data_IF_236756682941
#
_entry.id   IF_236756682941
#
_cell.length_a   1.000
_cell.length_b   1.000
_cell.length_c   1.000
_cell.angle_alpha   90.00
_cell.angle_beta   90.00
_cell.angle_gamma   90.00
#
_symmetry.space_group_name_H-M   'P 1'
#
loop_
_entity.id
_entity.type
_entity.pdbx_description
1 polymer ?
#
# COMPACT_ATOMS: atom_id res chain seq x y z
N UNK A 1 6.14 75.36 -13.54
CA UNK A 1 7.04 74.77 -13.05
C UNK A 1 6.71 74.72 -11.69
N UNK A 2 6.31 73.36 -11.25
CA UNK A 2 5.77 73.42 -9.90
C UNK A 2 6.83 71.98 -9.40
N UNK A 3 7.38 72.09 -8.76
CA UNK A 3 8.11 71.15 -8.10
C UNK A 3 7.43 70.51 -7.20
N UNK A 4 6.93 68.70 -6.91
CA UNK A 4 6.34 68.09 -5.61
C UNK A 4 7.86 67.17 -5.06
N UNK A 5 7.88 68.08 -4.01
CA UNK A 5 8.50 66.76 -2.63
C UNK A 5 8.16 65.85 -2.30
N UNK A 6 8.63 64.41 -2.53
CA UNK A 6 8.23 63.09 -2.10
C UNK A 6 8.69 63.19 -1.00
N UNK A 7 7.96 62.86 0.05
CA UNK A 7 8.47 62.06 1.85
C UNK A 7 8.03 60.82 1.60
N UNK A 8 9.67 60.22 1.51
CA UNK A 8 9.36 59.30 1.58
C UNK A 8 9.39 58.78 3.06
N UNK A 9 8.72 58.07 3.71
CA UNK A 9 7.85 57.32 4.94
C UNK A 9 8.46 55.50 4.68
N UNK A 10 8.91 54.99 6.14
CA UNK A 10 9.25 53.76 6.11
C UNK A 10 8.84 52.86 5.95
N UNK A 11 8.17 51.88 5.26
CA UNK A 11 7.61 50.80 5.13
C UNK A 11 8.04 50.02 6.61
N UNK A 12 6.52 49.52 7.14
CA UNK A 12 7.10 48.55 8.58
C UNK A 12 7.03 47.22 7.57
N UNK A 13 8.22 46.70 7.47
CA UNK A 13 8.02 45.06 7.28
C UNK A 13 7.21 44.24 8.68
N UNK A 14 6.07 44.00 8.43
CA UNK A 14 5.15 43.17 9.12
C UNK A 14 5.77 42.00 8.30
N UNK A 15 7.00 40.94 9.14
CA UNK A 15 7.31 39.64 8.91
C UNK A 15 6.75 38.80 9.63
N UNK A 16 5.47 38.39 9.02
CA UNK A 16 4.79 37.23 9.92
C UNK A 16 5.46 36.09 10.41
N UNK A 17 6.43 35.96 10.95
CA UNK A 17 7.13 34.55 10.95
C UNK A 17 6.63 33.61 11.65
N UNK A 18 5.62 32.89 10.74
CA UNK A 18 5.38 31.55 11.55
C UNK A 18 6.21 30.36 12.25
N UNK A 19 6.00 31.11 13.73
CA UNK A 19 6.66 30.28 14.61
C UNK A 19 6.34 28.48 14.53
N UNK A 20 6.92 27.31 13.70
CA UNK A 20 6.64 26.31 13.47
C UNK A 20 7.00 25.85 14.60
N UNK A 21 6.22 25.71 16.30
CA UNK A 21 6.58 25.62 17.73
C UNK A 21 7.11 23.88 17.44
N UNK A 22 8.39 24.40 18.00
CA UNK A 22 9.66 22.95 17.84
C UNK A 22 9.50 22.88 19.54
N UNK A 23 8.31 21.51 19.42
CA UNK A 23 8.36 21.04 20.74
C UNK A 23 9.52 20.99 21.69
N UNK A 24 9.37 20.82 23.14
CA UNK A 24 10.74 20.61 23.41
C UNK A 24 11.10 19.29 23.85
N UNK A 25 12.50 18.56 23.59
CA UNK A 25 13.13 17.45 23.84
C UNK A 25 12.40 16.49 24.78
N UNK A 26 12.14 16.96 25.86
CA UNK A 26 11.03 16.10 27.26
C UNK A 26 9.74 16.43 26.62
N UNK A 27 8.80 16.86 25.91
CA UNK A 27 7.53 16.54 25.50
C UNK A 27 7.29 15.49 24.50
N UNK A 28 8.47 16.04 23.25
CA UNK A 28 7.88 14.58 22.16
C UNK A 28 8.49 13.02 23.19
N UNK A 29 9.33 12.83 23.98
CA UNK A 29 9.79 12.22 24.52
C UNK A 29 8.69 11.17 25.70
N UNK A 30 7.38 12.40 26.16
CA UNK A 30 6.39 11.98 26.83
C UNK A 30 5.18 11.86 25.80
N UNK A 31 5.23 12.26 24.70
CA UNK A 31 4.00 12.04 23.39
C UNK A 31 4.41 10.30 22.94
N UNK A 32 5.85 10.31 22.71
CA UNK A 32 5.89 8.96 21.97
C UNK A 32 5.86 7.53 23.73
N UNK A 33 5.74 7.74 24.78
CA UNK A 33 5.51 7.07 26.36
C UNK A 33 3.72 6.90 25.75
N UNK A 34 3.29 7.76 25.90
CA UNK A 34 2.00 7.23 25.86
C UNK A 34 1.37 6.82 24.86
N UNK A 35 1.62 7.49 23.27
CA UNK A 35 1.60 6.70 22.01
C UNK A 35 1.92 4.87 22.44
N UNK A 36 3.17 4.61 22.43
CA UNK A 36 3.39 3.43 23.04
C UNK A 36 2.49 2.41 23.52
N UNK A 37 1.88 3.01 24.84
CA UNK A 37 0.73 2.46 26.05
C UNK A 37 0.19 2.45 25.22
N UNK A 38 -0.52 3.52 24.44
CA UNK A 38 -1.85 3.12 23.75
C UNK A 38 -1.52 2.10 22.61
N UNK A 39 -1.09 1.85 21.96
CA UNK A 39 -0.34 0.52 21.16
C UNK A 39 -0.63 -0.53 21.88
N UNK A 40 -0.31 -0.89 23.15
CA UNK A 40 -0.05 -2.20 23.88
C UNK A 40 -1.62 -2.03 24.52
N UNK A 41 -2.28 -1.27 24.67
CA UNK A 41 -4.01 -1.46 25.15
C UNK A 41 -4.55 -2.05 23.97
N UNK A 42 -4.78 -0.94 22.80
CA UNK A 42 -5.15 -1.32 21.86
C UNK A 42 -4.66 -2.89 21.04
N UNK A 43 -4.09 -3.58 21.21
CA UNK A 43 -3.45 -4.56 20.90
C UNK A 43 -4.18 -5.76 22.26
N UNK A 44 -3.81 -5.50 23.31
CA UNK A 44 -4.69 -6.29 24.21
C UNK A 44 -6.56 -6.47 23.82
N UNK A 45 -6.99 -5.45 23.71
CA UNK A 45 -8.52 -5.52 23.55
C UNK A 45 -8.44 -6.00 21.91
N UNK A 46 -7.91 -6.07 20.93
CA UNK A 46 -8.54 -6.42 20.28
C UNK A 46 -8.23 -8.08 20.00
N UNK A 47 -6.80 -8.50 20.93
CA UNK A 47 -6.42 -10.39 20.76
C UNK A 47 -7.96 -10.54 21.67
N UNK A 48 -8.03 -9.58 22.81
CA UNK A 48 -9.23 -10.13 23.79
C UNK A 48 -10.57 -10.81 22.60
N UNK A 49 -10.90 -10.07 22.12
CA UNK A 49 -11.79 -10.29 20.91
C UNK A 49 -11.94 -11.63 20.62
N UNK A 50 -10.45 -12.51 19.79
CA UNK A 50 -10.41 -13.50 19.13
C UNK A 50 -10.59 -14.63 20.24
N UNK A 51 -11.22 -15.95 19.48
CA UNK A 51 -11.21 -17.44 20.67
C UNK A 51 -10.05 -18.26 19.64
N UNK A 52 -9.22 -18.86 20.28
CA UNK A 52 -8.89 -20.20 19.37
C UNK A 52 -9.19 -20.88 18.48
N UNK A 53 -10.72 -21.10 18.77
CA UNK A 53 -11.61 -21.89 18.03
C UNK A 53 -11.91 -20.95 16.45
N UNK A 54 -11.30 -19.94 16.31
CA UNK A 54 -11.42 -18.57 15.44
C UNK A 54 -10.65 -18.67 14.36
N UNK A 55 -9.92 -19.71 14.73
CA UNK A 55 -8.15 -20.52 14.15
C UNK A 55 -7.66 -21.80 14.38
N UNK A 56 -9.14 -22.67 14.76
CA UNK A 56 -9.05 -24.18 14.60
C UNK A 56 -8.43 -24.69 15.52
N UNK A 57 -7.57 -24.07 16.75
CA UNK A 57 -7.18 -24.44 17.63
C UNK A 57 -8.13 -25.18 19.02
N UNK A 58 -7.51 -26.04 19.51
CA UNK A 58 -8.53 -26.71 20.35
C UNK A 58 -8.36 -26.05 22.03
N UNK A 59 -9.69 -25.43 22.35
CA UNK A 59 -9.34 -25.01 23.73
C UNK A 59 -9.20 -25.72 24.74
N UNK A 60 -7.56 -24.84 25.21
CA UNK A 60 -6.78 -25.70 26.02
C UNK A 60 -7.64 -25.77 27.42
N UNK A 61 -7.48 -27.11 28.17
CA UNK A 61 -8.22 -27.15 29.67
C UNK A 61 -8.41 -26.22 30.66
N UNK A 62 -7.54 -25.79 30.65
CA UNK A 62 -7.09 -24.34 32.09
C UNK A 62 -7.13 -23.21 31.28
N UNK A 63 -8.16 -22.38 31.00
CA UNK A 63 -7.94 -21.09 30.22
C UNK A 63 -8.51 -19.92 31.62
N UNK A 64 -7.77 -19.03 31.98
CA UNK A 64 -7.71 -18.36 32.70
C UNK A 64 -8.48 -16.54 32.09
N UNK A 65 -8.23 -16.63 30.81
CA UNK A 65 -7.88 -15.36 30.08
C UNK A 65 -9.18 -15.70 29.00
N UNK A 66 -10.09 -14.47 28.27
CA UNK A 66 -11.00 -14.66 27.52
C UNK A 66 -10.02 -14.08 26.13
N UNK A 67 -10.02 -14.50 25.16
CA UNK A 67 -9.07 -14.06 23.76
C UNK A 67 -8.15 -15.18 23.47
N UNK A 68 -7.41 -14.96 22.71
CA UNK A 68 -6.15 -15.29 22.33
C UNK A 68 -4.72 -14.85 23.06
N UNK A 69 -3.83 -16.01 23.11
CA UNK A 69 -2.67 -15.96 24.84
C UNK A 69 -2.13 -14.87 23.59
N UNK A 70 -0.78 -14.41 23.87
CA UNK A 70 0.49 -13.74 23.52
C UNK A 70 0.81 -14.70 22.43
N UNK A 71 1.14 -16.06 22.94
CA UNK A 71 2.11 -17.12 22.08
C UNK A 71 1.55 -17.21 21.44
N UNK A 72 -0.05 -17.32 21.01
CA UNK A 72 -1.00 -17.87 19.90
C UNK A 72 -1.07 -16.68 19.28
N UNK A 73 -1.04 -15.42 19.50
CA UNK A 73 -0.87 -14.64 18.51
C UNK A 73 0.35 -14.33 17.54
N UNK A 74 1.55 -14.62 18.15
CA UNK A 74 2.86 -14.75 17.75
C UNK A 74 3.42 -15.98 17.07
N UNK A 75 2.68 -16.83 17.48
CA UNK A 75 2.78 -18.03 16.49
C UNK A 75 2.06 -17.61 14.86
N UNK A 76 0.68 -17.27 15.13
CA UNK A 76 -0.01 -17.00 14.12
C UNK A 76 0.29 -16.48 12.94
N UNK A 77 1.40 -15.32 13.63
CA UNK A 77 1.56 -14.04 12.89
C UNK A 77 3.11 -14.09 12.47
N UNK A 78 3.93 -14.96 13.22
CA UNK A 78 5.16 -15.60 12.51
C UNK A 78 5.94 -15.10 13.35
N UNK A 79 5.84 -14.08 14.28
CA UNK A 79 6.78 -13.71 15.48
C UNK A 79 6.93 -14.35 16.46
N UNK A 80 8.06 -13.47 17.09
CA UNK A 80 8.86 -13.93 18.08
C UNK A 80 7.55 -13.46 19.87
N UNK A 81 7.90 -14.63 20.39
CA UNK A 81 6.52 -14.16 21.62
C UNK A 81 7.48 -13.12 22.41
N UNK A 82 8.23 -13.05 22.70
CA UNK A 82 8.95 -11.68 23.42
C UNK A 82 8.90 -10.77 22.90
N UNK A 83 8.88 -10.83 21.29
CA UNK A 83 8.99 -9.46 20.68
C UNK A 83 7.13 -9.23 20.76
N UNK A 84 6.25 -9.89 20.57
CA UNK A 84 4.84 -9.41 20.63
C UNK A 84 4.93 -8.81 21.71
N UNK A 85 5.56 -9.51 22.90
CA UNK A 85 4.94 -8.84 24.36
C UNK A 85 5.61 -7.94 24.68
N UNK A 86 6.57 -7.40 23.97
CA UNK A 86 7.44 -6.11 24.26
C UNK A 86 6.40 -5.26 23.58
N UNK A 87 6.05 -5.24 22.63
CA UNK A 87 4.96 -4.64 21.76
C UNK A 87 3.56 -4.74 22.11
N UNK A 88 3.09 -5.04 23.09
CA UNK A 88 1.63 -5.07 23.90
C UNK A 88 2.25 -4.61 24.84
N UNK A 89 3.45 -4.30 25.84
CA UNK A 89 3.89 -3.80 27.37
C UNK A 89 4.36 -2.12 26.68
N UNK A 90 4.04 -2.07 25.53
CA UNK A 90 4.30 -0.74 25.14
C UNK A 90 6.25 -0.24 25.13
N UNK A 91 6.91 -1.22 25.05
CA UNK A 91 8.18 -1.06 24.83
C UNK A 91 8.83 -0.40 23.23
N UNK A 92 9.87 0.42 23.30
CA UNK A 92 10.39 1.07 22.68
C UNK A 92 11.47 -0.59 21.62
N UNK A 93 10.46 -0.64 20.53
CA UNK A 93 11.15 -1.63 19.33
C UNK A 93 10.11 -1.46 18.19
N UNK A 94 11.46 -1.33 17.54
CA UNK A 94 11.09 -1.06 16.10
C UNK A 94 10.44 -2.32 15.11
N UNK A 95 9.45 -1.79 14.94
CA UNK A 95 8.06 -2.61 14.54
C UNK A 95 7.72 -2.56 12.86
N UNK A 96 8.91 -3.73 12.23
CA UNK A 96 8.75 -3.31 10.58
C UNK A 96 7.14 -2.91 10.09
N UNK A 97 7.00 -2.88 9.01
CA UNK A 97 5.46 -2.96 8.49
C UNK A 97 4.83 -4.17 7.80
N UNK A 98 6.30 -5.20 7.33
CA UNK A 98 5.45 -6.78 7.29
C UNK A 98 4.89 -7.33 8.77
N UNK A 99 5.64 -7.36 9.87
CA UNK A 99 5.53 -8.06 10.84
C UNK A 99 4.24 -6.87 11.58
N UNK A 100 3.63 -5.36 11.39
CA UNK A 100 2.57 -5.16 11.53
C UNK A 100 1.49 -5.62 11.13
N UNK A 101 1.73 -5.53 9.58
CA UNK A 101 0.72 -6.33 8.94
C UNK A 101 0.47 -8.06 9.43
N UNK A 102 1.36 -8.86 9.80
CA UNK A 102 1.10 -9.99 10.20
C UNK A 102 0.23 -9.82 11.41
N UNK A 103 0.65 -9.21 12.06
CA UNK A 103 -0.51 -8.96 13.74
C UNK A 103 -1.22 -8.06 12.99
N UNK A 104 -1.80 -7.72 12.72
CA UNK A 104 -3.05 -7.20 12.46
C UNK A 104 -4.11 -8.01 11.35
N UNK A 105 -3.28 -9.18 10.57
CA UNK A 105 -3.98 -9.84 9.94
C UNK A 105 -4.28 -11.11 11.03
N UNK A 106 -3.86 -11.71 11.54
CA UNK A 106 -3.53 -12.35 12.79
C UNK A 106 -5.13 -12.19 14.09
N UNK A 107 -5.05 -10.78 14.03
CA UNK A 107 -5.45 -10.15 15.01
C UNK A 107 -7.23 -9.36 14.31
N UNK A 108 -7.35 -10.26 13.46
CA UNK A 108 -8.71 -9.47 11.82
C UNK A 108 -8.94 -7.98 12.04
N UNK A 109 -7.84 -7.18 12.20
CA UNK A 109 -8.15 -6.02 11.80
C UNK A 109 -8.61 -5.45 11.01
N UNK A 110 -9.86 -4.65 10.76
CA UNK A 110 -10.49 -3.66 9.84
C UNK A 110 -9.35 -2.76 9.44
N UNK A 111 -9.90 -2.06 8.32
CA UNK A 111 -9.31 -0.88 7.50
C UNK A 111 -8.96 0.00 8.55
N UNK A 112 -10.00 0.71 9.87
CA UNK A 112 -9.77 1.42 10.47
C UNK A 112 -8.53 1.05 11.65
N UNK A 113 -8.79 0.08 12.04
CA UNK A 113 -8.01 -0.43 13.25
C UNK A 113 -6.47 -0.38 12.59
N UNK A 114 -6.78 -1.05 11.50
CA UNK A 114 -4.80 -1.24 10.99
C UNK A 114 -4.74 0.29 10.69
N UNK A 115 -4.78 1.53 10.60
CA UNK A 115 -4.59 2.39 10.20
C UNK A 115 -4.67 3.18 12.02
N UNK A 116 -5.10 2.59 12.73
CA UNK A 116 -5.04 3.24 14.11
C UNK A 116 -3.43 2.37 14.54
N UNK A 117 -3.29 0.96 14.17
CA UNK A 117 -2.08 0.36 14.72
C UNK A 117 -0.92 1.13 13.70
N UNK A 118 -1.02 1.38 13.08
CA UNK A 118 0.25 2.25 12.08
C UNK A 118 0.40 3.28 12.84
N UNK A 119 -0.16 4.57 13.06
CA UNK A 119 -0.31 5.66 13.62
C UNK A 119 0.45 5.56 14.88
N UNK A 120 -0.08 4.42 15.65
CA UNK A 120 0.36 4.11 17.48
C UNK A 120 2.15 3.89 16.98
N UNK A 121 2.02 3.00 16.44
CA UNK A 121 3.57 2.23 16.09
C UNK A 121 4.80 3.29 16.03
N UNK A 122 4.15 4.62 15.36
CA UNK A 122 4.96 5.63 14.48
C UNK A 122 5.47 4.37 13.28
N UNK A 123 4.80 3.26 12.87
CA UNK A 123 5.33 3.15 11.47
C UNK A 123 4.53 3.94 10.66
N UNK A 124 4.70 4.55 10.07
CA UNK A 124 4.19 5.48 9.20
C UNK A 124 3.18 4.55 8.64
N UNK A 125 2.21 3.98 8.35
CA UNK A 125 1.62 3.02 6.78
C UNK A 125 2.15 3.74 5.56
N UNK A 126 2.59 3.55 4.39
CA UNK A 126 2.47 3.93 3.23
C UNK A 126 1.12 4.36 3.27
N UNK A 127 0.92 5.56 3.39
CA UNK A 127 0.27 6.42 3.34
C UNK A 127 -0.33 6.05 1.72
N UNK A 128 -1.64 5.13 1.40
CA UNK A 128 -2.56 5.22 0.14
C UNK A 128 -2.94 6.84 0.32
N UNK A 129 -2.00 7.77 -0.14
CA UNK A 129 -2.77 9.06 -0.26
C UNK A 129 -4.13 8.98 -1.61
N UNK A 130 -4.77 7.88 -1.41
CA UNK A 130 -6.13 7.10 -2.16
C UNK A 130 -6.91 8.13 -1.16
N UNK A 131 -7.05 8.15 0.38
CA UNK A 131 -7.17 8.43 0.99
C UNK A 131 -7.47 10.04 1.51
N UNK A 132 -6.93 11.07 0.40
CA UNK A 132 -7.72 12.36 0.52
C UNK A 132 -7.76 13.35 -0.36
N UNK A 133 -8.23 12.74 -1.73
CA UNK A 133 -9.01 13.31 -2.64
C UNK A 133 -9.46 12.09 -2.94
N UNK A 134 -11.07 12.46 -2.91
CA UNK A 134 -11.87 11.67 -3.43
C UNK A 134 -12.19 11.81 -4.80
N UNK A 135 -12.03 10.42 -5.61
CA UNK A 135 -11.84 9.89 -7.27
C UNK A 135 -13.28 10.89 -7.24
N UNK A 136 -13.05 12.13 -8.53
CA UNK A 136 -14.85 12.62 -8.79
C UNK A 136 -15.33 11.04 -9.62
N UNK A 137 -16.65 11.32 -9.05
CA UNK A 137 -17.82 10.49 -9.89
C UNK A 137 -17.60 10.01 -11.19
N UNK A 138 -17.54 11.38 -12.30
CA UNK A 138 -17.19 10.95 -13.39
C UNK A 138 -16.24 10.28 -14.04
N UNK A 139 -15.01 10.15 -12.71
CA UNK A 139 -13.77 9.10 -13.12
C UNK A 139 -13.89 8.22 -12.83
N UNK A 140 -14.81 7.69 -11.90
CA UNK A 140 -15.52 6.38 -11.60
C UNK A 140 -16.57 5.84 -12.72
N UNK A 141 -17.29 6.26 -13.15
CA UNK A 141 -18.28 6.09 -14.33
C UNK A 141 -17.18 6.33 -15.41
N UNK A 142 -16.08 6.47 -16.11
CA UNK A 142 -15.03 6.53 -17.18
C UNK A 142 -14.74 5.10 -16.90
N UNK A 143 -13.90 5.09 -15.93
CA UNK A 143 -13.08 3.43 -15.26
C UNK A 143 -13.68 2.32 -15.75
N UNK A 144 -15.15 2.15 -14.91
CA UNK A 144 -16.15 1.11 -15.03
C UNK A 144 -17.03 0.96 -16.38
N UNK A 145 -16.52 2.33 -17.33
CA UNK A 145 -17.28 2.02 -18.30
C UNK A 145 -16.62 1.50 -19.75
N UNK A 146 -14.94 1.33 -19.00
CA UNK A 146 -14.14 0.61 -19.90
C UNK A 146 -14.57 -0.99 -19.97
N UNK A 147 -14.97 -1.49 -18.67
CA UNK A 147 -15.15 -3.12 -18.67
C UNK A 147 -15.83 -3.13 -20.03
N UNK A 148 -15.38 -4.72 -20.52
CA UNK A 148 -14.68 -5.43 -20.26
C UNK A 148 -13.30 -5.37 -20.33
N UNK A 149 -12.54 -4.46 -20.79
CA UNK A 149 -11.12 -3.87 -20.66
C UNK A 149 -10.47 -3.54 -19.34
N UNK A 150 -9.79 -4.61 -18.92
CA UNK A 150 -9.38 -4.58 -17.68
C UNK A 150 -8.71 -2.73 -17.29
N UNK A 151 -8.76 -1.76 -16.38
CA UNK A 151 -8.45 -0.57 -15.90
C UNK A 151 -8.44 -0.19 -14.80
N UNK A 152 -6.97 0.48 -14.58
CA UNK A 152 -7.19 1.12 -13.18
C UNK A 152 -6.89 2.45 -13.43
N UNK A 153 -7.49 3.66 -12.43
CA UNK A 153 -6.71 4.60 -12.33
C UNK A 153 -5.60 4.45 -10.86
N UNK A 154 -4.35 4.74 -11.32
CA UNK A 154 -2.94 5.03 -10.63
C UNK A 154 -2.51 6.62 -10.50
N UNK A 155 -1.86 7.02 -9.34
CA UNK A 155 -0.98 8.20 -8.99
C UNK A 155 0.10 7.99 -9.71
N UNK A 156 1.34 9.18 -9.07
CA UNK A 156 2.38 9.32 -9.82
C UNK A 156 3.41 8.36 -8.71
N UNK A 157 3.01 8.23 -7.55
CA UNK A 157 3.82 6.70 -7.11
C UNK A 157 3.44 5.81 -7.01
N UNK A 158 2.59 4.83 -8.22
CA UNK A 158 2.14 4.01 -8.41
C UNK A 158 1.02 3.24 -7.61
N UNK A 159 0.19 4.34 -6.56
CA UNK A 159 -0.76 4.00 -5.88
C UNK A 159 -1.89 3.97 -6.90
N UNK A 160 -2.76 2.77 -6.46
CA UNK A 160 -4.41 2.21 -7.29
C UNK A 160 -5.19 2.67 -6.75
N UNK A 161 -5.68 3.96 -7.03
CA UNK A 161 -6.67 4.66 -6.68
C UNK A 161 -8.32 4.30 -6.68
N UNK A 162 -8.29 3.14 -7.90
CA UNK A 162 -9.66 2.71 -7.90
C UNK A 162 -8.96 1.33 -9.39
N UNK A 163 -9.69 0.37 -9.62
CA UNK A 163 -10.08 -0.54 -10.39
C UNK A 163 -11.15 -0.75 -11.29
N UNK A 164 -11.51 -1.20 -12.50
CA UNK A 164 -12.78 -1.82 -12.31
C UNK A 164 -12.41 -3.26 -12.73
N UNK A 165 -13.88 -3.93 -12.39
CA UNK A 165 -14.00 -5.30 -11.99
C UNK A 165 -13.44 -6.63 -13.22
N UNK A 166 -13.17 -5.96 -14.57
CA UNK A 166 -12.44 -6.52 -15.00
C UNK A 166 -10.91 -6.54 -14.45
N UNK A 167 -10.23 -5.20 -14.43
CA UNK A 167 -8.50 -5.28 -13.35
C UNK A 167 -8.42 -6.07 -12.26
N UNK A 168 -9.70 -6.07 -11.14
CA UNK A 168 -9.21 -6.57 -10.57
C UNK A 168 -9.45 -8.35 -10.65
N UNK A 169 -10.34 -8.96 -11.36
CA UNK A 169 -10.47 -10.42 -12.08
C UNK A 169 -8.82 -10.61 -12.71
N UNK A 170 -8.68 -9.72 -13.59
CA UNK A 170 -7.26 -9.85 -14.08
C UNK A 170 -6.26 -10.13 -13.13
N UNK A 171 -6.15 -8.96 -12.11
CA UNK A 171 -4.78 -9.11 -11.03
C UNK A 171 -5.31 -9.68 -9.88
N UNK A 172 -6.51 -10.68 -9.52
CA UNK A 172 -7.31 -10.74 -8.66
C UNK A 172 -6.19 -11.32 -7.62
N UNK A 173 -4.87 -11.94 -7.94
CA UNK A 173 -4.63 -12.46 -6.49
C UNK A 173 -3.86 -11.33 -5.81
N UNK A 174 -3.14 -9.62 -6.93
CA UNK A 174 -3.00 -8.95 -6.11
C UNK A 174 -3.91 -8.39 -5.32
N UNK A 175 -5.10 -8.32 -5.66
CA UNK A 175 -6.44 -7.56 -4.73
C UNK A 175 -7.03 -8.54 -3.30
N UNK A 176 -6.55 -9.83 -3.49
CA UNK A 176 -6.32 -10.48 -2.73
C UNK A 176 -5.60 -10.99 -1.46
N UNK A 177 -3.92 -10.49 -2.02
CA UNK A 177 -3.34 -10.09 -0.64
C UNK A 177 -3.55 -9.06 0.33
N UNK A 178 -2.76 -10.00 1.43
CA UNK A 178 -2.85 -8.27 2.60
C UNK A 178 -2.37 -7.53 2.51
N UNK A 179 -1.50 -7.02 1.17
CA UNK A 179 -0.85 -5.78 0.88
C UNK A 179 -1.78 -4.59 1.09
N UNK A 180 -0.88 -3.96 2.33
CA UNK A 180 -1.53 -2.58 3.00
C UNK A 180 -1.45 -1.21 1.64
N UNK A 181 -0.48 -1.97 1.08
CA UNK A 181 -0.86 -1.02 -0.34
C UNK A 181 -1.04 -1.79 -1.55
N UNK A 182 -2.44 -0.96 -2.11
CA UNK A 182 -3.00 -1.17 -3.55
C UNK A 182 -1.73 -0.16 -4.27
N UNK A 183 -0.95 -0.52 -4.52
CA UNK A 183 0.72 -0.18 -5.07
C UNK A 183 0.92 -0.97 -6.57
N UNK A 184 1.08 -0.98 -6.89
CA UNK A 184 1.56 -1.48 -8.06
C UNK A 184 3.53 -2.11 -8.07
N UNK A 185 3.90 -0.90 -7.85
CA UNK A 185 5.60 -1.23 -8.03
C UNK A 185 5.61 -1.58 -6.47
N UNK A 186 5.02 -1.45 -5.38
CA UNK A 186 5.43 -1.98 -4.24
C UNK A 186 5.12 -3.52 -4.32
N UNK A 187 4.19 -3.95 -4.86
CA UNK A 187 3.23 -5.30 -5.17
C UNK A 187 4.77 -5.97 -5.92
N UNK A 188 5.28 -5.29 -6.95
CA UNK A 188 6.30 -5.73 -7.97
C UNK A 188 7.47 -6.72 -6.68
N UNK A 189 7.48 -5.43 -5.87
CA UNK A 189 9.21 -5.62 -5.43
C UNK A 189 8.82 -6.70 -3.96
N UNK A 190 8.07 -6.36 -3.71
CA UNK A 190 7.77 -6.75 -2.01
C UNK A 190 7.36 -8.56 -2.25
N UNK A 191 6.40 -8.88 -3.14
CA UNK A 191 5.81 -10.11 -3.15
C UNK A 191 6.64 -11.15 -4.06
N UNK A 192 7.28 -12.31 -3.23
CA UNK A 192 7.48 -13.27 -3.81
C UNK A 192 7.51 -13.81 -5.39
N UNK A 193 5.95 -13.66 -5.45
CA UNK A 193 5.33 -14.92 -6.58
C UNK A 193 5.57 -13.20 -7.96
N UNK A 194 6.15 -12.16 -7.91
CA UNK A 194 5.35 -11.68 -8.58
C UNK A 194 6.36 -11.83 -9.52
N UNK A 195 7.83 -11.53 -9.61
CA UNK A 195 8.76 -12.38 -10.35
C UNK A 195 8.66 -13.63 -11.52
N UNK A 196 7.25 -14.42 -10.96
CA UNK A 196 7.35 -15.43 -11.76
C UNK A 196 6.33 -15.01 -12.62
N UNK A 197 5.05 -13.73 -12.31
CA UNK A 197 4.82 -13.67 -13.10
C UNK A 197 4.02 -12.61 -14.47
N UNK A 198 5.61 -12.19 -14.54
CA UNK A 198 6.18 -11.45 -15.53
C UNK A 198 7.58 -11.61 -16.20
N UNK A 199 7.48 -12.64 -17.44
CA UNK A 199 8.58 -13.08 -17.84
C UNK A 199 9.57 -11.97 -18.39
N UNK A 200 8.82 -10.76 -18.72
CA UNK A 200 10.09 -9.64 -18.74
C UNK A 200 10.23 -8.75 -17.65
N UNK A 201 10.01 -9.65 -16.21
CA UNK A 201 9.75 -8.68 -14.65
C UNK A 201 11.30 -7.88 -14.14
N UNK A 202 12.54 -7.54 -15.01
CA UNK A 202 13.20 -6.41 -14.65
C UNK A 202 12.86 -5.54 -15.79
N UNK A 203 12.80 -5.55 -16.68
CA UNK A 203 12.22 -4.43 -17.42
C UNK A 203 10.83 -3.69 -17.45
N UNK A 204 9.96 -4.75 -17.13
CA UNK A 204 8.62 -3.86 -15.66
C UNK A 204 9.02 -3.37 -14.91
N UNK A 205 9.84 -3.94 -13.90
CA UNK A 205 10.02 -3.10 -12.60
C UNK A 205 11.10 -1.73 -12.85
N UNK A 206 11.85 -1.59 -14.12
CA UNK A 206 12.78 -0.70 -14.85
C UNK A 206 12.14 0.43 -14.95
N UNK A 207 10.69 -0.20 -15.39
CA UNK A 207 10.11 1.07 -16.27
C UNK A 207 9.61 2.08 -14.60
N UNK A 208 8.47 1.23 -14.14
CA UNK A 208 8.00 1.49 -12.99
C UNK A 208 8.77 2.85 -12.01
N UNK A 209 10.00 1.97 -12.54
CA UNK A 209 10.65 3.24 -11.34
C UNK A 209 10.64 4.07 -12.09
N UNK A 210 11.83 4.42 -13.27
CA UNK A 210 11.80 5.37 -13.80
C UNK A 210 10.38 6.33 -14.22
N UNK A 211 9.05 5.63 -14.03
CA UNK A 211 8.12 6.73 -13.74
C UNK A 211 7.69 7.03 -12.87
N UNK A 212 8.11 6.44 -11.72
CA UNK A 212 8.11 6.98 -10.40
C UNK A 212 8.92 8.17 -10.39
N UNK A 213 10.26 7.96 -10.98
CA UNK A 213 11.30 9.27 -10.76
C UNK A 213 10.64 10.57 -11.86
N UNK A 214 10.37 9.95 -12.65
CA UNK A 214 9.92 11.08 -13.32
C UNK A 214 8.51 12.32 -12.91
N UNK A 215 7.65 11.51 -12.23
CA UNK A 215 6.83 11.68 -11.09
C UNK A 215 7.26 12.61 -9.67
N UNK A 216 8.08 11.82 -9.34
CA UNK A 216 9.24 12.36 -8.23
C UNK A 216 9.58 13.94 -8.37
N UNK A 217 9.78 14.31 -9.74
CA UNK A 217 11.00 15.66 -9.97
C UNK A 217 9.88 16.58 -9.70
N UNK A 218 8.88 16.89 -9.14
CA UNK A 218 7.63 17.48 -8.86
C UNK A 218 7.38 17.84 -7.73
N UNK A 219 8.07 16.43 -6.71
CA UNK A 219 7.37 16.37 -5.40
C UNK A 219 8.58 16.42 -4.21
N UNK A 220 9.77 17.12 -4.94
CA UNK A 220 11.41 17.46 -4.67
C UNK A 220 10.87 17.94 -2.96
N UNK A 221 11.37 17.01 -1.87
CA UNK A 221 11.06 17.48 -0.96
C UNK A 221 10.08 17.39 -0.38
N UNK A 222 9.02 16.65 -0.61
CA UNK A 222 7.95 16.19 -0.22
C UNK A 222 8.48 14.93 1.03
N UNK A 223 7.93 15.45 2.31
CA UNK A 223 8.38 13.84 3.24
C UNK A 223 7.82 12.84 2.90
N UNK A 224 6.17 12.55 2.41
CA UNK A 224 5.95 11.66 2.12
C UNK A 224 6.64 10.71 1.11
N UNK A 225 6.74 11.55 -0.18
CA UNK A 225 7.75 11.05 -1.15
C UNK A 225 9.06 10.16 -0.71
N UNK A 226 9.69 10.90 -0.23
CA UNK A 226 10.73 10.94 0.50
C UNK A 226 11.17 9.51 1.17
N UNK A 227 10.31 9.57 2.02
CA UNK A 227 10.00 8.20 3.23
C UNK A 227 9.59 7.16 2.43
N UNK A 228 8.57 7.10 1.56
CA UNK A 228 8.25 6.32 0.06
C UNK A 228 9.53 5.63 -0.24
N UNK A 229 10.07 6.58 -1.04
CA UNK A 229 11.66 6.39 -2.14
C UNK A 229 12.28 5.54 -0.94
N UNK A 230 13.07 6.11 0.27
CA UNK A 230 13.63 5.62 1.22
C UNK A 230 12.83 4.17 2.34
N UNK A 231 12.17 3.53 2.05
CA UNK A 231 11.51 2.60 2.59
C UNK A 231 11.30 1.31 1.53
N UNK A 232 11.28 1.76 0.32
CA UNK A 232 11.39 0.65 -0.67
C UNK A 232 12.84 0.50 -1.08
N UNK A 233 13.50 1.63 -1.12
CA UNK A 233 15.40 1.27 -1.02
C UNK A 233 15.85 0.24 0.31
N UNK A 234 15.50 0.47 1.36
CA UNK A 234 15.68 -0.45 2.67
C UNK A 234 14.73 -2.10 2.36
N UNK A 235 13.88 -2.24 1.33
CA UNK A 235 13.55 -3.59 1.36
C UNK A 235 13.82 -4.28 0.26
N UNK A 236 14.07 -3.17 -0.81
CA UNK A 236 14.85 -3.69 -2.10
C UNK A 236 16.06 -2.98 -2.76
N UNK A 237 17.30 -3.99 -2.72
CA UNK A 237 18.80 -3.70 -3.34
C UNK A 237 18.73 -3.46 -4.37
N UNK A 238 17.23 -4.37 -5.15
CA UNK A 238 17.59 -4.03 -6.78
C UNK A 238 16.37 -2.32 -7.29
N UNK A 239 15.37 -2.35 -6.24
CA UNK A 239 14.71 -1.12 -6.28
C UNK A 239 15.96 0.21 -6.04
N UNK A 240 17.07 0.01 -5.06
CA UNK A 240 17.67 1.02 -4.65
C UNK A 240 19.13 1.71 -5.73
N UNK A 241 19.23 0.22 -6.60
CA UNK A 241 20.21 -0.29 -7.75
C UNK A 241 19.39 0.87 -8.41
N UNK A 242 18.04 0.41 -9.05
CA UNK A 242 17.28 1.14 -10.26
C UNK A 242 17.46 2.56 -10.00
N UNK A 243 17.02 3.10 -8.35
CA UNK A 243 16.73 4.40 -8.42
C UNK A 243 17.78 4.94 -8.05
N UNK A 244 19.33 4.97 -7.76
CA UNK A 244 20.47 5.02 -7.91
C UNK A 244 20.84 5.45 -9.68
N UNK A 245 20.34 4.91 -10.60
CA UNK A 245 20.63 4.99 -11.98
C UNK A 245 20.42 6.48 -12.47
N UNK A 246 19.31 7.09 -12.06
CA UNK A 246 18.13 8.29 -12.06
C UNK A 246 17.65 8.25 -13.99
N UNK A 247 17.29 6.98 -14.22
CA UNK A 247 16.89 6.83 -15.52
C UNK A 247 15.09 7.67 -14.78
N UNK A 248 14.84 7.98 -16.13
CA UNK A 248 12.95 8.30 -15.87
C UNK A 248 12.95 7.91 -17.55
N UNK A 249 11.21 7.85 -17.61
CA UNK A 249 10.19 7.18 -18.37
C UNK A 249 9.33 8.41 -18.87
N UNK A 250 8.76 8.19 -20.19
CA UNK A 250 8.10 8.99 -20.47
C UNK A 250 6.80 8.24 -20.87
N UNK A 251 5.38 8.51 -20.77
CA UNK A 251 4.36 7.08 -21.04
C UNK A 251 4.31 6.93 -21.99
N UNK A 252 4.99 5.61 -22.47
CA UNK A 252 4.74 4.77 -24.56
C UNK A 252 4.16 4.11 -23.99
N UNK A 253 3.30 3.62 -25.12
CA UNK A 253 2.75 2.24 -25.55
C UNK A 253 3.71 1.35 -25.22
N UNK A 254 3.26 0.48 -24.72
CA UNK A 254 3.72 -0.77 -24.27
C UNK A 254 3.53 -2.16 -24.04
N UNK A 255 4.05 -3.48 -24.74
CA UNK A 255 3.08 -4.39 -24.69
C UNK A 255 4.14 -5.03 -23.17
N UNK A 256 3.00 -6.07 -22.28
CA UNK A 256 3.39 -6.58 -20.96
C UNK A 256 3.16 -7.79 -21.21
N UNK A 257 3.65 -8.89 -21.05
CA UNK A 257 3.33 -10.32 -20.56
C UNK A 257 2.88 -10.42 -19.31
N UNK A 258 2.18 -11.44 -19.02
CA UNK A 258 1.41 -11.95 -17.75
C UNK A 258 1.41 -13.30 -17.56
N UNK A 259 1.62 -14.11 -16.66
CA UNK A 259 1.27 -15.58 -16.25
C UNK A 259 0.37 -15.51 -15.75
N UNK A 260 -0.99 -15.53 -16.19
CA UNK A 260 -2.30 -15.85 -15.48
C UNK A 260 -2.44 -17.53 -14.96
N UNK A 261 -3.00 -17.20 -13.88
CA UNK A 261 -2.97 -18.93 -13.19
C UNK A 261 -3.79 -19.25 -14.39
N UNK A 262 -4.87 -19.36 -14.64
CA UNK A 262 -5.97 -19.93 -15.40
C UNK A 262 -6.03 -19.53 -16.70
N UNK A 263 -5.54 -18.50 -17.64
CA UNK A 263 -5.62 -18.17 -18.79
C UNK A 263 -4.22 -18.51 -19.26
N UNK A 264 -3.27 -18.52 -18.63
CA UNK A 264 -1.90 -19.17 -18.96
C UNK A 264 -1.16 -17.79 -19.26
N UNK A 265 -0.14 -17.54 -20.50
CA UNK A 265 0.50 -16.44 -21.18
C UNK A 265 -1.15 -15.66 -21.74
N UNK A 266 -0.85 -14.43 -21.23
CA UNK A 266 -1.34 -13.17 -22.10
C UNK A 266 -0.38 -12.02 -22.22
N UNK A 267 -0.61 -11.36 -23.87
CA UNK A 267 -0.04 -10.32 -23.69
C UNK A 267 -0.82 -8.95 -24.33
N UNK A 268 -0.41 -8.62 -23.30
CA UNK A 268 -1.39 -6.93 -22.89
C UNK A 268 -0.47 -5.52 -23.64
N UNK A 269 -1.23 -4.96 -24.59
CA UNK A 269 -0.88 -3.67 -24.81
C UNK A 269 -1.29 -2.63 -23.51
N UNK A 270 -1.05 -2.00 -22.95
CA UNK A 270 -0.68 -0.84 -22.06
C UNK A 270 -0.56 0.14 -22.58
N UNK A 271 -1.71 0.89 -22.59
CA UNK A 271 -2.11 2.04 -22.50
C UNK A 271 -2.61 2.99 -21.22
N UNK A 272 -1.77 4.37 -21.44
CA UNK A 272 -1.50 5.18 -20.22
C UNK A 272 -2.66 6.37 -20.79
N UNK A 273 -4.03 6.70 -20.32
CA UNK A 273 -4.51 8.12 -20.49
C UNK A 273 -4.13 9.30 -19.16
N UNK A 274 -3.75 10.02 -19.65
CA UNK A 274 -3.75 11.34 -18.51
C UNK A 274 -5.12 11.89 -18.43
N UNK A 275 -5.11 11.96 -16.72
CA UNK A 275 -6.64 12.64 -16.50
C UNK A 275 -6.17 14.04 -16.01
N UNK A 276 -6.73 15.24 -16.73
CA UNK A 276 -7.09 16.39 -16.65
C UNK A 276 -7.21 17.15 -15.24
N UNK A 277 -8.37 16.28 -14.76
CA UNK A 277 -8.79 16.59 -13.53
C UNK A 277 -8.14 16.29 -12.74
N UNK A 278 -7.41 15.09 -12.42
CA UNK A 278 -5.90 14.82 -11.64
C UNK A 278 -4.80 14.73 -12.13
N UNK A 279 -4.43 15.65 -12.24
CA UNK A 279 -2.68 15.81 -13.26
C UNK A 279 -1.62 14.62 -12.62
N UNK A 280 -1.64 14.82 -11.55
CA UNK A 280 -0.75 13.50 -10.44
C UNK A 280 -1.64 11.82 -10.59
N UNK A 281 -2.57 11.87 -11.54
CA UNK A 281 -3.14 10.56 -11.72
C UNK A 281 -3.22 10.25 -13.15
N UNK A 282 -3.32 8.66 -13.57
CA UNK A 282 -3.50 8.16 -14.69
C UNK A 282 -3.97 7.11 -15.11
N UNK A 283 -5.48 6.80 -16.12
CA UNK A 283 -5.83 5.75 -16.33
C UNK A 283 -4.82 4.72 -17.28
N UNK A 284 -4.54 3.55 -16.26
CA UNK A 284 -4.15 2.49 -17.75
C UNK A 284 -5.03 1.34 -17.60
N UNK A 285 -5.02 1.31 -18.72
CA UNK A 285 -5.93 0.18 -19.85
C UNK A 285 -5.04 -0.34 -20.65
N UNK A 286 -5.66 -2.05 -20.23
CA UNK A 286 -4.66 -3.45 -20.73
C UNK A 286 -5.71 -4.06 -21.90
N UNK A 287 -5.48 -3.95 -23.22
CA UNK A 287 -5.95 -4.19 -24.22
C UNK A 287 -5.15 -5.93 -24.84
N UNK A 288 -6.15 -6.37 -25.27
CA UNK A 288 -4.95 -7.95 -25.92
C UNK A 288 -4.52 -7.86 -27.07
N UNK A 289 -3.22 -7.52 -27.05
CA UNK A 289 -2.27 -7.26 -28.13
C UNK A 289 -2.68 -8.55 -29.34
N UNK A 290 -3.10 -9.47 -29.26
CA UNK A 290 -3.11 -10.94 -30.44
C UNK A 290 -4.36 -11.29 -30.24
N UNK A 291 -4.69 -12.27 -31.32
CA UNK A 291 -6.13 -13.12 -31.04
C UNK A 291 -5.79 -13.96 -30.04
N UNK A 292 -4.98 -14.84 -29.84
CA UNK A 292 -4.89 -15.33 -28.67
C UNK A 292 -5.00 -15.00 -27.55
N UNK A 293 -4.43 -14.03 -26.98
CA UNK A 293 -4.71 -13.45 -25.74
C UNK A 293 -6.36 -12.64 -25.87
N UNK A 294 -6.92 -12.63 -27.05
CA UNK A 294 -8.57 -12.23 -27.13
C UNK A 294 -9.41 -12.82 -26.54
N UNK A 295 -8.80 -13.77 -27.36
CA UNK A 295 -9.52 -15.33 -26.48
C UNK A 295 -9.79 -15.92 -25.15
N UNK A 296 -8.09 -15.42 -24.91
CA UNK A 296 -8.28 -16.07 -23.26
C UNK A 296 -8.56 -15.06 -22.42
N UNK A 297 -8.88 -13.97 -22.78
CA UNK A 297 -9.51 -12.70 -21.80
C UNK A 297 -11.00 -13.15 -21.07
N UNK A 298 -11.95 -13.66 -21.81
CA UNK A 298 -13.05 -14.12 -20.94
C UNK A 298 -12.51 -15.45 -19.53
N UNK A 299 -10.99 -16.33 -19.83
CA UNK A 299 -10.74 -17.22 -18.50
C UNK A 299 -10.47 -16.23 -17.38
N UNK A 300 -10.07 -15.06 -17.39
CA UNK A 300 -9.26 -14.44 -16.46
C UNK A 300 -10.65 -13.84 -15.58
N UNK A 301 -12.16 -13.68 -16.35
CA UNK A 301 -13.39 -13.38 -15.18
C UNK A 301 -14.28 -14.47 -14.57
N UNK A 302 -13.51 -15.62 -14.39
CA UNK A 302 -13.90 -17.00 -13.73
C UNK A 302 -13.46 -16.63 -12.29
N UNK A 303 -14.66 -16.80 -11.53
CA UNK A 303 -14.45 -16.59 -10.11
C UNK A 303 -13.09 -17.53 -9.50
N UNK A 304 -12.24 -17.03 -8.99
CA UNK A 304 -11.42 -17.42 -8.32
C UNK A 304 -11.63 -19.15 -7.71
N UNK A 305 -11.32 -20.03 -7.86
CA UNK A 305 -11.86 -21.87 -7.50
C UNK A 305 -11.76 -21.38 -5.39
N UNK A 306 -12.71 -21.33 -4.89
CA UNK A 306 -13.20 -21.15 -3.96
C UNK A 306 -12.44 -21.99 -2.83
N UNK A 307 -11.62 -21.21 -2.11
CA UNK A 307 -11.02 -22.28 -0.87
C UNK A 307 -11.81 -23.19 -0.68
N UNK A 308 -10.75 -24.44 -0.81
CA UNK A 308 -11.07 -25.75 -0.34
C UNK A 308 -11.52 -25.66 0.95
N UNK A 309 -12.83 -26.03 0.90
CA UNK A 309 -13.83 -25.96 2.35
C UNK A 309 -12.80 -27.37 3.12
N UNK A 310 -12.44 -26.93 3.96
CA UNK A 310 -11.68 -27.62 5.07
C UNK A 310 -12.97 -28.45 5.65
N UNK A 311 -12.88 -29.78 5.69
CA UNK A 311 -14.06 -30.74 6.59
C UNK A 311 -14.90 -31.34 5.89
N UNK A 312 -15.21 -32.41 5.35
CA UNK A 312 -16.00 -33.02 5.28
C UNK A 312 -14.82 -34.60 5.62
N UNK A 313 -15.27 -34.77 6.39
CA UNK A 313 -14.53 -36.11 7.62
C UNK A 313 -15.56 -37.34 6.75
N UNK A 314 -14.95 -38.34 6.03
CA UNK A 314 -15.71 -39.44 5.66
C UNK A 314 -16.48 -40.31 7.08
N UNK A 315 -17.48 -40.24 7.00
CA UNK A 315 -18.28 -40.96 7.97
C UNK A 315 -18.58 -42.36 7.61
N UNK A 316 -17.87 -43.21 8.41
CA UNK A 316 -17.86 -44.49 8.22
C UNK A 316 -19.08 -45.06 8.70
#
# INVERSE_FOLDING_TARGET
MVTYETKNGPARQDGARRAGEERRPGERRRVGERRRAELGEFLKARRARLSPGDFGMAPGSRRRTPGLRREEVALLAGVGVTWYTWLEQGRQINASTQVLDAVASTLRLDRAEREHLYRLAEATPLRSECAGRAVPDAIHEIVNSLDPLPASLLNGRHDMLMSNSASEELFWEWHTMPCVHKNTLWCCITEPTARGKFPEYEAHVRYLVARMRSAYSRHIGDPDWEEDIRRLASLSREFADLWARHEVADPEPRTLTYLHPQAGTLCLAVSELQVPAMPEARIVVYTPQDDQTREKMPLTRRAAPAAPVAGASPVS
#
